data_IF_513116201927
#
_entry.id   IF_513116201927
#
_cell.length_a   1.000
_cell.length_b   1.000
_cell.length_c   1.000
_cell.angle_alpha   90.00
_cell.angle_beta   90.00
_cell.angle_gamma   90.00
#
_symmetry.space_group_name_H-M   'P 1'
#
loop_
_entity.id
_entity.type
_entity.pdbx_description
1 polymer ?
#
# COMPACT_ATOMS: atom_id res chain seq x y z
N UNK A 1 -69.14 31.60 -2.60
CA UNK A 1 -68.41 32.93 -4.08
C UNK A 1 -66.98 32.16 -4.94
N UNK A 2 -67.49 33.10 -5.55
CA UNK A 2 -67.50 32.88 -7.40
C UNK A 2 -66.31 32.09 -8.57
N UNK A 3 -67.41 31.72 -9.21
CA UNK A 3 -66.96 30.62 -10.40
C UNK A 3 -66.12 31.11 -11.21
N UNK A 4 -65.39 30.49 -12.17
CA UNK A 4 -64.97 30.52 -13.51
C UNK A 4 -63.08 30.54 -13.52
N UNK A 5 -62.93 29.98 -14.92
CA UNK A 5 -61.80 29.72 -15.69
C UNK A 5 -60.35 29.04 -15.18
N UNK A 6 -60.57 27.60 -15.95
CA UNK A 6 -59.39 26.88 -15.96
C UNK A 6 -59.49 25.78 -16.72
N UNK A 7 -60.48 25.30 -17.73
CA UNK A 7 -60.62 23.69 -18.10
C UNK A 7 -59.57 23.92 -19.07
N UNK A 8 -58.82 23.19 -18.72
CA UNK A 8 -57.54 22.39 -19.48
C UNK A 8 -58.15 21.19 -20.55
N UNK A 9 -58.28 21.64 -21.59
CA UNK A 9 -58.91 20.57 -22.25
C UNK A 9 -57.88 19.17 -22.79
N UNK A 10 -58.59 18.50 -22.64
CA UNK A 10 -57.45 17.09 -23.27
C UNK A 10 -56.97 16.98 -24.37
N UNK A 11 -56.61 17.88 -24.73
CA UNK A 11 -55.70 18.17 -26.11
C UNK A 11 -54.83 17.16 -26.05
N UNK A 12 -54.73 15.78 -27.38
CA UNK A 12 -54.09 15.11 -27.86
C UNK A 12 -53.09 15.62 -28.85
N UNK A 13 -52.80 16.34 -28.44
CA UNK A 13 -51.29 17.36 -29.45
C UNK A 13 -49.89 17.74 -28.49
N UNK A 14 -49.44 16.45 -27.73
CA UNK A 14 -48.34 15.97 -27.41
C UNK A 14 -48.24 14.55 -28.29
N UNK A 15 -47.43 14.51 -29.46
CA UNK A 15 -47.05 13.50 -29.94
C UNK A 15 -45.99 12.62 -29.22
N UNK A 16 -45.77 11.55 -29.36
CA UNK A 16 -44.86 10.67 -28.38
C UNK A 16 -43.22 11.23 -28.50
N UNK A 17 -42.98 11.51 -27.49
CA UNK A 17 -41.63 11.90 -27.09
C UNK A 17 -40.71 11.23 -27.39
N UNK A 18 -40.01 11.37 -28.74
CA UNK A 18 -39.33 10.49 -29.10
C UNK A 18 -37.92 10.63 -29.39
N UNK A 19 -37.77 11.44 -27.88
CA UNK A 19 -36.00 11.37 -27.64
C UNK A 19 -35.36 10.95 -26.23
N UNK A 20 -37.03 10.48 -25.00
CA UNK A 20 -36.78 10.36 -23.77
C UNK A 20 -37.50 8.60 -23.78
N UNK A 21 -36.76 7.71 -23.59
CA UNK A 21 -36.73 6.11 -23.14
C UNK A 21 -36.94 6.72 -21.69
N UNK A 22 -37.61 5.56 -20.84
CA UNK A 22 -37.83 5.37 -19.27
C UNK A 22 -37.30 4.27 -18.78
N UNK A 23 -35.97 3.99 -18.93
CA UNK A 23 -35.28 2.68 -18.08
C UNK A 23 -35.89 2.19 -16.92
N UNK A 24 -36.49 1.37 -17.05
CA UNK A 24 -36.68 0.32 -15.54
C UNK A 24 -35.75 -0.63 -15.31
N UNK A 25 -35.24 -0.24 -14.29
CA UNK A 25 -33.99 -1.48 -13.65
C UNK A 25 -35.16 -2.38 -12.39
N UNK A 26 -35.07 -3.40 -12.84
CA UNK A 26 -35.61 -4.70 -11.89
C UNK A 26 -35.75 -4.34 -10.13
N UNK A 27 -34.85 -3.07 -9.59
CA UNK A 27 -35.01 -2.78 -8.66
C UNK A 27 -35.38 -1.39 -8.46
N UNK A 28 -36.48 -1.30 -8.45
CA UNK A 28 -37.72 -0.19 -8.84
C UNK A 28 -37.49 0.85 -9.27
N UNK A 29 -36.12 1.09 -9.40
CA UNK A 29 -35.62 2.33 -9.90
C UNK A 29 -35.77 3.03 -10.97
N UNK A 30 -36.43 3.93 -12.07
CA UNK A 30 -36.67 4.38 -12.72
C UNK A 30 -35.87 5.55 -13.34
N UNK A 31 -35.22 5.72 -14.04
CA UNK A 31 -34.19 6.54 -15.15
C UNK A 31 -35.00 7.29 -16.25
N UNK A 32 -34.86 8.76 -16.51
CA UNK A 32 -35.27 9.09 -17.93
C UNK A 32 -34.31 9.20 -18.38
N UNK A 33 -33.70 8.61 -20.00
CA UNK A 33 -32.32 9.05 -20.42
C UNK A 33 -33.24 9.38 -21.67
N UNK A 34 -32.40 11.05 -21.58
CA UNK A 34 -32.76 12.16 -23.09
C UNK A 34 -31.60 11.59 -24.45
N UNK A 35 -32.17 10.64 -25.50
CA UNK A 35 -31.76 10.12 -26.52
C UNK A 35 -30.99 12.13 -27.64
N UNK A 36 -30.37 12.84 -27.58
CA UNK A 36 -30.26 13.39 -28.79
C UNK A 36 -29.65 12.77 -29.78
N UNK A 37 -30.52 12.81 -31.06
CA UNK A 37 -30.42 12.66 -32.45
C UNK A 37 -29.71 13.69 -32.99
N UNK A 38 -28.06 13.91 -32.64
CA UNK A 38 -27.70 15.42 -33.66
C UNK A 38 -27.86 15.37 -34.67
N UNK A 39 -28.66 15.87 -36.13
CA UNK A 39 -28.88 15.42 -37.48
C UNK A 39 -27.85 16.64 -37.20
N UNK A 40 -26.74 16.69 -38.75
CA UNK A 40 -25.94 17.63 -39.22
C UNK A 40 -26.47 18.40 -40.07
N UNK A 41 -26.89 19.52 -39.77
CA UNK A 41 -27.46 20.19 -40.61
C UNK A 41 -26.05 21.20 -41.50
N UNK A 42 -25.87 20.89 -42.41
CA UNK A 42 -24.59 21.49 -42.91
C UNK A 42 -25.03 22.76 -43.96
N UNK A 43 -24.16 23.50 -43.11
CA UNK A 43 -24.49 25.04 -43.92
C UNK A 43 -23.30 25.12 -44.68
N UNK A 44 -23.66 25.50 -45.62
CA UNK A 44 -22.31 25.68 -47.18
C UNK A 44 -22.05 27.58 -46.96
N UNK A 45 -20.84 28.26 -46.85
CA UNK A 45 -20.84 29.30 -46.25
C UNK A 45 -20.48 29.40 -48.04
N UNK A 46 -21.57 30.46 -48.35
CA UNK A 46 -21.25 31.51 -49.36
C UNK A 46 -20.69 32.61 -49.44
N UNK A 47 -19.33 32.03 -50.50
CA UNK A 47 -18.28 33.23 -50.75
C UNK A 47 -19.25 35.01 -51.21
N UNK A 48 -18.48 35.61 -50.48
CA UNK A 48 -18.71 36.97 -50.89
C UNK A 48 -16.97 37.47 -50.51
N UNK A 49 -16.49 38.00 -51.82
CA UNK A 49 -15.18 38.47 -52.33
C UNK A 49 -15.66 40.21 -51.63
N UNK A 50 -14.65 40.54 -51.41
CA UNK A 50 -14.80 42.01 -51.42
C UNK A 50 -13.94 42.62 -49.79
N UNK A 51 -12.44 42.42 -50.33
CA UNK A 51 -10.93 43.04 -49.64
C UNK A 51 -11.43 44.26 -49.80
N UNK A 52 -11.85 44.94 -48.86
CA UNK A 52 -11.67 46.72 -48.08
C UNK A 52 -11.04 46.68 -46.95
N UNK A 53 -9.69 47.61 -47.70
CA UNK A 53 -8.68 48.00 -46.95
C UNK A 53 -9.03 49.02 -45.75
N UNK A 54 -9.70 48.84 -44.48
CA UNK A 54 -10.12 50.05 -43.66
C UNK A 54 -8.49 50.33 -43.16
N UNK A 55 -8.39 51.72 -43.28
CA UNK A 55 -7.49 52.27 -42.54
C UNK A 55 -8.22 52.95 -41.70
N UNK A 56 -7.60 52.26 -40.00
CA UNK A 56 -8.43 52.80 -38.92
C UNK A 56 -8.11 54.43 -38.44
N UNK A 57 -9.11 55.18 -39.03
CA UNK A 57 -9.52 56.50 -38.79
C UNK A 57 -10.01 55.88 -36.80
N UNK A 58 -9.47 57.23 -36.18
CA UNK A 58 -9.70 56.41 -34.61
C UNK A 58 -11.32 56.77 -34.29
N UNK A 59 -11.62 55.37 -34.01
CA UNK A 59 -13.57 55.45 -34.11
C UNK A 59 -13.83 56.39 -32.47
N UNK A 60 -14.56 57.00 -33.30
CA UNK A 60 -15.48 58.05 -32.00
C UNK A 60 -15.75 56.93 -30.65
N UNK A 61 -15.38 58.02 -29.79
CA UNK A 61 -15.32 57.33 -28.14
C UNK A 61 -16.56 57.09 -27.71
N UNK A 62 -17.60 57.50 -28.07
CA UNK A 62 -18.88 57.47 -27.78
C UNK A 62 -19.52 56.20 -28.15
N UNK A 63 -19.12 55.70 -29.00
CA UNK A 63 -19.35 54.21 -29.54
C UNK A 63 -19.23 53.23 -28.92
N UNK A 64 -18.13 52.97 -27.48
CA UNK A 64 -17.20 52.35 -27.09
C UNK A 64 -17.80 51.63 -26.11
N UNK A 65 -18.33 49.95 -25.64
CA UNK A 65 -18.89 50.29 -24.47
C UNK A 65 -17.60 50.47 -23.23
N UNK A 66 -18.43 51.20 -22.21
CA UNK A 66 -17.59 51.85 -20.96
C UNK A 66 -16.43 52.45 -21.12
N UNK A 67 -16.22 53.28 -22.36
CA UNK A 67 -15.89 54.41 -22.52
C UNK A 67 -13.95 54.26 -22.15
N UNK A 68 -13.93 52.94 -22.76
CA UNK A 68 -12.34 52.66 -22.39
C UNK A 68 -11.36 52.99 -23.29
N UNK A 69 -10.25 53.55 -23.23
CA UNK A 69 -9.31 53.59 -24.76
C UNK A 69 -8.63 52.78 -25.60
N UNK A 70 -8.66 53.03 -26.63
CA UNK A 70 -7.69 51.93 -27.61
C UNK A 70 -6.56 50.94 -26.77
N UNK A 71 -5.38 52.17 -26.53
CA UNK A 71 -4.58 51.81 -25.36
C UNK A 71 -4.87 50.78 -24.36
N UNK A 72 -5.40 51.19 -23.48
CA UNK A 72 -6.68 50.00 -22.64
C UNK A 72 -7.02 48.84 -23.29
N UNK A 73 -7.60 49.17 -23.99
CA UNK A 73 -8.35 47.65 -24.76
C UNK A 73 -7.12 46.84 -25.47
N UNK A 74 -6.27 47.48 -25.52
CA UNK A 74 -5.24 46.53 -26.24
C UNK A 74 -4.42 46.26 -24.85
N UNK A 75 -4.05 46.51 -23.90
CA UNK A 75 -3.44 46.14 -23.12
C UNK A 75 -4.12 45.01 -22.38
N UNK A 76 -5.46 45.48 -22.05
CA UNK A 76 -6.36 43.63 -21.41
C UNK A 76 -6.13 43.12 -22.52
N UNK A 77 -6.51 42.94 -24.02
CA UNK A 77 -6.03 41.71 -24.71
C UNK A 77 -4.77 41.10 -24.59
N UNK A 78 -3.55 41.98 -24.10
CA UNK A 78 -2.47 41.49 -24.70
C UNK A 78 -2.16 40.68 -22.89
N UNK A 79 -2.62 41.82 -21.64
CA UNK A 79 -2.75 40.69 -20.43
C UNK A 79 -3.74 39.26 -20.87
N UNK A 80 -4.49 39.45 -21.25
CA UNK A 80 -5.49 37.92 -21.68
C UNK A 80 -4.55 36.85 -21.95
N UNK A 81 -4.16 37.54 -23.57
CA UNK A 81 -3.23 36.55 -24.13
C UNK A 81 -1.84 35.96 -23.28
N UNK A 82 -1.11 36.92 -22.81
CA UNK A 82 -0.12 36.31 -21.79
C UNK A 82 -0.43 35.41 -20.63
N UNK A 83 -1.97 35.74 -19.94
CA UNK A 83 -2.48 34.70 -18.39
C UNK A 83 -2.14 33.68 -19.48
N UNK A 84 -3.21 33.48 -20.81
CA UNK A 84 -3.64 32.21 -21.34
C UNK A 84 -2.33 31.88 -21.82
N UNK A 85 -0.98 32.07 -22.47
CA UNK A 85 -0.03 31.72 -22.32
C UNK A 85 0.25 31.03 -21.04
N UNK A 86 0.67 31.75 -20.08
CA UNK A 86 1.08 30.51 -19.09
C UNK A 86 0.31 29.74 -18.25
N UNK A 87 -1.10 29.90 -18.33
CA UNK A 87 -2.39 28.80 -18.54
C UNK A 87 -1.62 27.18 -19.36
N UNK A 88 -1.29 27.67 -20.52
CA UNK A 88 -0.70 26.54 -21.09
C UNK A 88 0.73 26.17 -20.48
N UNK A 89 1.62 27.02 -20.42
CA UNK A 89 2.41 26.44 -19.88
C UNK A 89 2.66 25.73 -18.72
N UNK A 90 1.80 26.29 -17.34
CA UNK A 90 1.30 25.70 -16.25
C UNK A 90 0.90 23.92 -16.50
N UNK A 91 -0.15 24.07 -17.36
CA UNK A 91 -0.64 22.95 -17.53
C UNK A 91 0.34 21.82 -18.69
N UNK A 92 0.93 22.45 -19.09
CA UNK A 92 2.32 21.22 -19.72
C UNK A 92 3.12 20.85 -18.58
N UNK A 93 3.91 21.83 -17.54
CA UNK A 93 4.44 21.44 -16.78
C UNK A 93 3.58 20.21 -15.73
N UNK A 94 2.63 20.80 -15.04
CA UNK A 94 2.01 19.26 -14.68
C UNK A 94 1.58 17.95 -15.23
N UNK A 95 1.60 18.35 -16.54
CA UNK A 95 1.02 17.13 -17.34
C UNK A 95 2.67 16.45 -17.13
N UNK A 96 3.66 16.83 -17.36
CA UNK A 96 5.27 16.68 -17.31
C UNK A 96 5.76 15.60 -16.39
N UNK A 97 5.34 16.97 -15.12
CA UNK A 97 5.27 16.38 -13.68
C UNK A 97 4.61 14.76 -13.04
N UNK A 98 3.05 14.86 -14.05
CA UNK A 98 2.30 13.52 -13.73
C UNK A 98 2.54 12.36 -14.56
N UNK A 99 3.38 12.36 -16.18
CA UNK A 99 3.92 11.69 -16.58
C UNK A 99 5.47 11.08 -15.91
N UNK A 100 6.39 12.34 -15.67
CA UNK A 100 7.49 11.64 -15.16
C UNK A 100 7.39 10.83 -13.92
N UNK A 101 6.08 11.41 -12.64
CA UNK A 101 5.63 10.20 -11.75
C UNK A 101 5.25 9.02 -11.82
N UNK A 102 4.38 8.81 -13.20
CA UNK A 102 3.90 8.19 -13.66
C UNK A 102 4.92 6.72 -13.82
N UNK A 103 5.80 7.37 -14.89
CA UNK A 103 6.84 6.54 -15.64
C UNK A 103 7.78 6.21 -14.00
N UNK A 104 8.34 7.18 -13.10
CA UNK A 104 8.71 6.16 -11.89
C UNK A 104 7.95 5.45 -11.04
N UNK A 105 6.68 5.55 -11.14
CA UNK A 105 5.88 4.27 -10.75
C UNK A 105 6.09 2.97 -11.26
N UNK A 106 6.04 3.31 -12.72
CA UNK A 106 6.13 2.17 -13.32
C UNK A 106 7.52 1.42 -13.34
N UNK A 107 8.60 2.18 -13.39
CA UNK A 107 10.10 1.45 -13.19
C UNK A 107 10.00 1.49 -12.03
N UNK A 108 9.77 1.57 -10.50
CA UNK A 108 9.35 0.75 -9.21
C UNK A 108 9.02 -0.17 -9.45
N UNK A 109 7.83 -0.44 -10.03
CA UNK A 109 6.72 -1.48 -10.55
C UNK A 109 7.56 -2.77 -11.28
N UNK A 110 8.53 -2.41 -12.32
CA UNK A 110 9.10 -3.18 -13.39
C UNK A 110 9.90 -3.66 -12.52
N UNK A 111 11.02 -3.11 -11.65
CA UNK A 111 11.90 -3.27 -10.71
C UNK A 111 11.67 -4.25 -9.46
N UNK A 112 10.79 -4.07 -9.13
CA UNK A 112 9.95 -5.33 -8.07
C UNK A 112 9.80 -6.30 -8.85
N UNK A 113 8.68 -6.36 -10.00
CA UNK A 113 8.41 -8.01 -11.18
C UNK A 113 9.79 -8.21 -11.05
N UNK A 114 10.83 -7.37 -11.84
CA UNK A 114 12.17 -8.56 -11.89
C UNK A 114 12.79 -8.77 -11.10
N UNK A 115 12.44 -8.37 -9.82
CA UNK A 115 13.43 -8.47 -8.58
C UNK A 115 12.64 -10.61 -8.39
N UNK A 116 11.01 -10.10 -8.29
CA UNK A 116 10.34 -11.39 -8.10
C UNK A 116 10.46 -12.54 -8.93
N UNK A 117 10.40 -12.04 -10.48
CA UNK A 117 11.10 -13.38 -10.93
C UNK A 117 12.66 -13.55 -11.02
N UNK A 118 13.42 -12.82 -10.59
CA UNK A 118 14.90 -13.52 -10.57
C UNK A 118 14.90 -14.22 -9.07
N UNK A 119 13.47 -13.65 -7.81
CA UNK A 119 13.53 -14.30 -6.84
C UNK A 119 12.86 -15.83 -6.88
N UNK A 120 11.95 -15.98 -7.67
CA UNK A 120 11.25 -16.72 -8.18
C UNK A 120 12.47 -18.16 -8.91
N UNK A 121 12.84 -17.18 -10.02
CA UNK A 121 14.04 -18.63 -10.33
C UNK A 121 15.09 -19.08 -9.93
N UNK A 122 15.51 -18.25 -8.48
CA UNK A 122 16.40 -18.63 -7.48
C UNK A 122 15.71 -19.72 -6.89
N UNK A 123 14.60 -19.63 -6.08
CA UNK A 123 13.75 -20.51 -5.29
C UNK A 123 13.35 -22.12 -6.59
N UNK A 124 12.95 -21.73 -7.98
CA UNK A 124 12.74 -23.03 -8.58
C UNK A 124 14.60 -23.71 -8.82
N UNK A 125 15.28 -23.08 -8.94
CA UNK A 125 17.01 -23.55 -9.09
C UNK A 125 17.06 -24.33 -8.10
N UNK A 126 16.58 -23.65 -6.83
CA UNK A 126 17.13 -24.25 -5.31
C UNK A 126 16.27 -25.58 -5.37
N UNK A 127 14.96 -25.92 -5.41
CA UNK A 127 13.87 -26.60 -5.49
C UNK A 127 14.74 -27.74 -6.67
N UNK A 128 15.02 -27.72 -7.60
CA UNK A 128 15.28 -28.73 -8.57
C UNK A 128 16.43 -29.01 -8.54
N UNK A 129 17.55 -28.17 -7.30
CA UNK A 129 18.57 -28.96 -6.95
C UNK A 129 18.09 -30.20 -5.72
N UNK A 130 17.23 -29.47 -4.67
CA UNK A 130 17.02 -30.12 -4.07
C UNK A 130 16.09 -31.58 -4.10
N UNK A 131 15.56 -31.67 -5.20
CA UNK A 131 14.88 -33.16 -5.98
C UNK A 131 15.92 -33.83 -6.49
N UNK A 132 16.91 -32.75 -7.25
CA UNK A 132 17.59 -34.02 -7.96
C UNK A 132 18.90 -34.66 -6.70
N UNK A 133 19.16 -33.89 -5.89
CA UNK A 133 19.87 -34.48 -4.42
C UNK A 133 18.93 -35.76 -3.61
N UNK A 134 17.71 -35.50 -3.30
CA UNK A 134 17.18 -36.59 -3.18
C UNK A 134 16.93 -37.64 -3.64
N UNK A 135 16.23 -37.36 -5.29
CA UNK A 135 16.97 -38.10 -6.20
C UNK A 135 18.05 -39.29 -6.57
N UNK A 136 18.99 -38.41 -6.00
CA UNK A 136 20.52 -39.19 -6.18
C UNK A 136 20.56 -40.09 -4.71
N UNK A 137 19.94 -39.05 -3.49
CA UNK A 137 19.71 -40.01 -2.41
C UNK A 137 18.80 -41.66 -2.44
N UNK A 138 17.75 -41.21 -2.89
CA UNK A 138 17.02 -42.47 -3.05
C UNK A 138 17.80 -43.89 -4.02
N UNK A 139 18.41 -43.12 -4.91
CA UNK A 139 18.87 -44.21 -5.92
C UNK A 139 20.07 -45.01 -5.11
N UNK A 140 20.82 -44.26 -4.30
CA UNK A 140 22.19 -44.86 -3.53
C UNK A 140 21.61 -45.59 -2.47
N UNK A 141 20.28 -45.18 -2.07
CA UNK A 141 19.75 -45.95 -0.90
C UNK A 141 19.30 -47.21 -1.47
N UNK A 142 18.68 -46.84 -2.67
CA UNK A 142 18.12 -48.40 -3.29
C UNK A 142 19.51 -48.96 -4.08
N UNK A 143 20.24 -48.52 -4.50
CA UNK A 143 21.34 -49.06 -4.46
C UNK A 143 22.32 -50.12 -3.25
N UNK A 144 22.28 -49.61 -1.89
CA UNK A 144 22.77 -50.22 -1.20
C UNK A 144 21.70 -51.09 -0.57
N UNK A 145 20.12 -51.10 -0.55
CA UNK A 145 19.79 -51.93 -0.48
C UNK A 145 19.62 -53.22 -1.32
N UNK A 146 19.99 -53.21 -2.62
CA UNK A 146 19.83 -53.92 -3.30
C UNK A 146 21.50 -54.84 -3.13
N UNK A 147 22.80 -54.58 -3.32
CA UNK A 147 23.65 -54.79 -2.37
C UNK A 147 23.73 -55.42 -1.25
N UNK A 148 23.25 -54.85 -0.43
CA UNK A 148 22.31 -55.69 0.70
C UNK A 148 21.42 -56.80 0.93
N UNK A 149 20.88 -56.68 -0.39
CA UNK A 149 19.64 -58.21 -0.41
C UNK A 149 20.46 -59.27 -1.34
N UNK A 150 21.63 -58.67 -2.42
CA UNK A 150 22.59 -59.59 -2.93
C UNK A 150 23.49 -60.37 -2.16
N UNK A 151 24.11 -59.67 -1.06
CA UNK A 151 25.00 -59.94 -0.14
C UNK A 151 24.43 -60.94 1.14
N UNK A 152 23.13 -61.00 1.77
CA UNK A 152 22.00 -61.55 2.21
C UNK A 152 21.67 -62.80 1.67
N UNK A 153 20.92 -62.93 0.21
CA UNK A 153 20.90 -64.14 -1.11
C UNK A 153 22.32 -64.85 -0.94
N UNK A 154 23.41 -64.14 -1.12
CA UNK A 154 24.42 -65.27 -0.95
C UNK A 154 25.26 -65.68 -0.05
N UNK A 155 24.89 -65.33 1.20
CA UNK A 155 24.67 -65.51 2.84
C UNK A 155 23.68 -66.57 2.96
N UNK A 156 22.55 -66.92 2.44
CA UNK A 156 21.88 -67.80 2.59
C UNK A 156 21.73 -68.85 1.54
N UNK A 157 22.69 -68.87 0.85
CA UNK A 157 22.60 -70.56 -0.36
C UNK A 157 23.57 -71.65 0.45
N UNK A 158 22.89 -72.78 0.83
CA UNK A 158 23.26 -74.00 1.40
C UNK A 158 22.77 -74.41 -0.34
N UNK A 159 23.77 -76.23 -0.53
CA UNK A 159 23.30 -76.85 -1.78
C UNK A 159 22.39 -77.20 -2.09
N UNK A 160 22.24 -77.77 -3.23
CA UNK A 160 20.47 -78.01 -2.96
C UNK A 160 20.24 -79.49 -2.71
N UNK A 161 19.08 -79.62 -2.54
CA UNK A 161 18.63 -80.67 -2.36
C UNK A 161 16.82 -80.93 -2.39
N UNK A 162 16.22 -81.00 -3.07
CA UNK A 162 14.67 -81.73 -2.78
C UNK A 162 13.39 -81.16 -1.77
N UNK A 163 12.57 -80.79 -2.89
CA UNK A 163 10.94 -80.87 -2.42
C UNK A 163 9.92 -80.51 -1.53
N UNK A 164 8.90 -80.07 -2.12
CA UNK A 164 7.65 -80.44 -1.64
C UNK A 164 6.73 -79.50 -0.53
N UNK A 165 5.21 -79.03 -0.83
CA UNK A 165 4.39 -78.59 0.13
C UNK A 165 3.43 -79.46 0.11
N UNK A 166 1.82 -78.89 0.97
CA UNK A 166 1.35 -77.92 1.59
C UNK A 166 0.63 -78.80 2.54
N UNK A 167 -0.11 -77.16 3.47
CA UNK A 167 -1.14 -77.39 4.11
C UNK A 167 -0.74 -76.95 5.70
N UNK A 168 -1.85 -76.46 6.28
CA UNK A 168 -3.06 -75.95 6.63
C UNK A 168 -3.32 -74.72 7.19
N UNK A 169 -4.25 -73.52 7.13
CA UNK A 169 -4.52 -73.02 8.05
C UNK A 169 -6.19 -73.05 8.68
N UNK A 170 -7.00 -72.37 9.85
CA UNK A 170 -6.39 -71.20 10.19
C UNK A 170 -6.43 -70.77 11.58
N UNK A 171 -6.80 -68.94 12.31
CA UNK A 171 -6.90 -68.20 13.18
C UNK A 171 -8.71 -68.17 13.63
N UNK A 172 -9.08 -67.07 14.68
CA UNK A 172 -8.44 -66.40 15.35
C UNK A 172 -8.75 -66.44 16.61
N UNK A 173 -8.46 -65.41 17.90
CA UNK A 173 -9.43 -64.94 19.26
C UNK A 173 -8.98 -63.55 19.73
N UNK A 174 -10.06 -63.13 20.33
CA UNK A 174 -9.71 -61.76 21.20
C UNK A 174 -10.59 -61.91 22.87
N UNK A 175 -10.31 -61.24 23.94
CA UNK A 175 -9.61 -60.26 23.94
C UNK A 175 -9.67 -59.74 25.60
N UNK A 176 -9.26 -58.34 25.97
CA UNK A 176 -9.38 -57.52 27.16
C UNK A 176 -8.44 -58.11 28.58
N UNK A 177 -8.28 -56.63 29.19
CA UNK A 177 -7.96 -56.79 30.85
C UNK A 177 -6.89 -55.82 30.89
N UNK A 178 -7.45 -54.90 31.68
CA UNK A 178 -6.47 -53.36 32.27
C UNK A 178 -7.21 -53.20 33.85
N UNK A 179 -6.20 -52.77 34.37
CA UNK A 179 -5.76 -51.58 35.02
C UNK A 179 -4.29 -50.95 35.65
N UNK A 180 -4.13 -49.53 35.91
CA UNK A 180 -2.96 -49.00 35.94
C UNK A 180 -3.22 -48.71 37.79
N UNK A 181 -2.36 -48.37 38.67
CA UNK A 181 -1.88 -46.63 38.80
C UNK A 181 -0.56 -46.30 39.26
N UNK A 182 -0.03 -45.45 38.60
CA UNK A 182 -0.08 -44.08 39.83
C UNK A 182 0.36 -44.84 41.08
N UNK A 183 1.46 -43.47 41.55
CA UNK A 183 2.61 -42.18 41.50
C UNK A 183 2.51 -41.57 42.57
N UNK A 184 3.33 -41.00 42.93
CA UNK A 184 3.71 -40.13 44.11
C UNK A 184 5.17 -39.80 43.92
N UNK A 185 5.67 -38.39 44.21
CA UNK A 185 5.08 -37.16 45.21
C UNK A 185 6.37 -37.48 45.99
N UNK A 186 7.29 -36.57 46.35
CA UNK A 186 7.04 -34.63 46.47
C UNK A 186 8.87 -34.11 46.58
N UNK A 187 9.35 -33.18 46.35
CA UNK A 187 9.59 -32.44 46.82
C UNK A 187 10.24 -30.59 46.48
N UNK A 188 10.22 -29.72 47.35
CA UNK A 188 10.72 -28.38 46.42
C UNK A 188 11.06 -27.80 47.31
N UNK A 189 12.21 -26.69 47.14
CA UNK A 189 13.03 -25.70 47.81
C UNK A 189 13.77 -25.94 49.39
N UNK A 190 15.09 -25.44 48.89
CA UNK A 190 15.96 -23.67 50.04
C UNK A 190 16.57 -22.92 49.29
N UNK A 191 15.99 -21.65 48.76
CA UNK A 191 17.04 -20.60 49.21
C UNK A 191 18.61 -20.21 48.83
N UNK A 192 18.51 -18.84 48.13
CA UNK A 192 20.15 -18.53 48.44
C UNK A 192 20.60 -17.61 47.10
N UNK A 193 21.56 -16.92 46.93
CA UNK A 193 21.01 -15.61 47.58
C UNK A 193 21.75 -14.25 46.53
N UNK A 194 21.67 -13.38 46.24
CA UNK A 194 22.50 -12.15 45.56
C UNK A 194 23.97 -12.67 44.85
N UNK A 195 24.20 -11.80 43.69
CA UNK A 195 24.36 -10.06 43.76
C UNK A 195 24.97 -9.56 42.42
N UNK A 196 24.42 -8.49 42.38
CA UNK A 196 25.30 -7.33 41.53
C UNK A 196 25.47 -7.43 40.13
N UNK A 197 25.62 -6.41 39.47
CA UNK A 197 25.33 -4.94 39.36
C UNK A 197 25.94 -4.13 38.03
N UNK A 198 24.97 -3.70 37.20
CA UNK A 198 25.28 -2.73 36.24
C UNK A 198 24.27 -1.92 35.67
N UNK A 199 24.17 -0.50 36.45
CA UNK A 199 23.28 1.05 35.52
C UNK A 199 23.98 1.04 34.19
N UNK A 200 23.04 1.57 33.64
CA UNK A 200 22.98 3.13 32.83
C UNK A 200 21.86 3.45 32.31
N UNK A 201 21.75 4.97 32.70
CA UNK A 201 20.40 5.48 32.29
C UNK A 201 20.38 5.84 31.43
N UNK A 202 19.03 6.12 30.44
CA UNK A 202 18.59 7.19 29.54
C UNK A 202 17.19 7.48 29.83
N UNK A 203 17.17 8.51 30.80
CA UNK A 203 15.78 8.94 31.03
C UNK A 203 15.24 9.80 29.71
N UNK A 204 14.51 9.54 28.88
CA UNK A 204 13.23 10.96 28.29
C UNK A 204 11.88 10.49 27.97
N UNK A 205 11.11 10.69 28.84
CA UNK A 205 9.63 11.14 28.98
C UNK A 205 8.53 10.17 28.29
N UNK A 206 8.06 9.54 28.93
CA UNK A 206 6.64 8.76 28.94
C UNK A 206 6.04 9.09 27.75
N UNK A 207 5.32 9.13 26.76
CA UNK A 207 4.14 9.82 25.86
C UNK A 207 3.05 9.03 26.73
N UNK A 208 1.91 9.70 27.03
CA UNK A 208 0.73 9.07 27.74
C UNK A 208 -0.12 8.22 26.46
N UNK A 209 -0.09 6.97 26.17
CA UNK A 209 -0.69 5.76 26.26
C UNK A 209 -1.30 5.83 26.17
N UNK A 210 -2.84 5.94 26.42
CA UNK A 210 -4.12 5.36 26.98
C UNK A 210 -3.91 3.97 27.34
N UNK A 211 -3.26 3.29 28.14
CA UNK A 211 -3.05 1.94 28.30
C UNK A 211 -3.55 1.68 29.61
N UNK A 212 -5.21 2.16 30.27
CA UNK A 212 -5.22 2.03 31.66
C UNK A 212 -6.67 1.10 31.57
N UNK A 213 -6.09 0.03 31.51
CA UNK A 213 -7.64 -1.27 31.65
C UNK A 213 -7.11 -2.44 31.75
N UNK A 214 -5.93 -3.22 31.52
CA UNK A 214 -5.82 -4.42 31.88
C UNK A 214 -5.08 -4.77 33.05
N UNK A 215 -4.18 -4.22 33.46
CA UNK A 215 -4.18 -4.75 35.09
C UNK A 215 -5.11 -4.73 36.07
N UNK A 216 -6.27 -3.98 35.77
CA UNK A 216 -7.36 -4.57 37.22
C UNK A 216 -8.20 -5.75 36.47
N UNK A 217 -7.86 -6.44 35.45
CA UNK A 217 -8.59 -7.91 35.10
C UNK A 217 -7.29 -8.65 35.71
N UNK A 218 -6.26 -8.69 36.39
CA UNK A 218 -5.11 -9.89 36.58
C UNK A 218 -5.50 -10.27 38.07
N UNK A 219 -6.38 -10.10 39.10
CA UNK A 219 -6.15 -10.34 40.38
C UNK A 219 -6.56 -11.40 40.60
N UNK A 220 -7.22 -12.34 39.87
CA UNK A 220 -7.82 -13.75 40.06
C UNK A 220 -8.27 -14.39 38.70
N UNK A 221 -7.33 -15.39 38.47
CA UNK A 221 -7.25 -16.06 37.14
C UNK A 221 -8.56 -17.42 37.49
N UNK A 222 -9.69 -17.24 36.91
CA UNK A 222 -10.97 -17.86 37.30
C UNK A 222 -10.75 -19.33 36.31
N UNK A 223 -10.81 -20.17 36.49
CA UNK A 223 -10.85 -21.82 35.55
C UNK A 223 -11.42 -21.37 34.48
N UNK A 224 -12.63 -20.58 34.32
CA UNK A 224 -13.64 -20.05 33.40
C UNK A 224 -12.62 -19.04 32.39
N UNK A 225 -11.93 -18.36 32.75
CA UNK A 225 -11.24 -17.53 32.38
C UNK A 225 -9.30 -18.57 31.41
N UNK A 226 -9.33 -19.35 31.82
CA UNK A 226 -8.47 -20.12 30.74
C UNK A 226 -8.99 -20.95 29.71
N UNK A 227 -9.87 -21.76 30.40
CA UNK A 227 -10.92 -22.29 29.01
C UNK A 227 -11.17 -21.21 27.89
N UNK A 228 -11.76 -19.91 28.33
CA UNK A 228 -11.83 -18.90 27.50
C UNK A 228 -11.19 -18.47 26.98
N UNK A 229 -9.81 -18.74 27.75
CA UNK A 229 -8.45 -17.71 26.85
C UNK A 229 -7.57 -19.00 25.84
N UNK A 230 -7.98 -19.68 26.31
CA UNK A 230 -7.21 -20.96 25.27
C UNK A 230 -7.95 -21.36 23.90
N UNK A 231 -9.81 -20.94 24.35
CA UNK A 231 -10.72 -21.18 23.09
C UNK A 231 -11.29 -19.32 22.75
N UNK A 232 -10.08 -19.18 21.90
CA UNK A 232 -10.37 -17.95 21.00
C UNK A 232 -10.52 -16.82 21.67
N UNK A 233 -10.07 -16.26 22.66
CA UNK A 233 -9.79 -15.10 23.75
C UNK A 233 -9.35 -13.84 22.75
N UNK A 234 -10.08 -13.42 22.10
CA UNK A 234 -9.93 -12.44 21.45
C UNK A 234 -8.06 -12.09 20.75
N UNK A 235 -8.18 -12.70 19.58
CA UNK A 235 -6.82 -13.07 18.96
C UNK A 235 -6.50 -11.73 18.43
N UNK A 236 -5.20 -11.00 18.49
CA UNK A 236 -4.88 -9.92 17.74
C UNK A 236 -5.11 -9.68 16.18
N UNK A 237 -6.28 -9.19 15.69
CA UNK A 237 -6.00 -9.22 14.41
C UNK A 237 -5.17 -9.14 13.56
N UNK A 238 -4.73 -10.36 12.46
CA UNK A 238 -3.70 -10.02 12.01
C UNK A 238 -3.47 -9.10 11.16
N UNK A 239 -4.02 -8.17 10.46
CA UNK A 239 -3.92 -6.55 10.18
C UNK A 239 -3.10 -6.04 11.48
N UNK A 240 -3.56 -6.29 12.62
CA UNK A 240 -2.33 -5.30 13.41
C UNK A 240 -1.14 -5.72 13.93
N UNK A 241 -1.05 -7.12 13.93
CA UNK A 241 0.03 -7.78 13.72
C UNK A 241 0.94 -7.76 12.81
N UNK A 242 0.40 -7.78 11.45
CA UNK A 242 1.40 -6.83 9.90
C UNK A 242 1.36 -5.74 10.36
N UNK A 243 0.54 -4.61 11.05
CA UNK A 243 0.95 -2.69 11.07
C UNK A 243 1.97 -3.39 12.16
N UNK A 244 2.05 -4.08 13.27
CA UNK A 244 3.25 -3.82 14.59
C UNK A 244 4.46 -4.30 13.62
N UNK A 245 4.67 -5.65 13.58
CA UNK A 245 5.69 -5.99 12.44
C UNK A 245 6.44 -5.38 11.47
N UNK A 246 5.56 -4.65 10.45
CA UNK A 246 5.63 -3.39 9.35
C UNK A 246 6.29 -2.06 10.41
N UNK A 247 6.03 -1.49 11.55
CA UNK A 247 6.40 -0.42 12.04
C UNK A 247 7.65 -0.93 12.58
N UNK A 248 7.81 -1.72 13.59
CA UNK A 248 9.18 -2.36 14.10
C UNK A 248 9.83 -2.68 13.11
N UNK A 249 9.70 -3.15 11.65
CA UNK A 249 10.47 -3.20 10.79
C UNK A 249 10.91 -2.02 10.42
N UNK A 250 9.95 -1.26 10.02
CA UNK A 250 10.71 0.31 9.56
C UNK A 250 11.50 1.36 10.41
N UNK A 251 11.35 0.69 11.56
CA UNK A 251 12.23 1.35 12.88
C UNK A 251 13.32 0.94 13.45
N UNK A 252 13.56 -0.63 12.80
CA UNK A 252 14.73 -1.26 12.72
C UNK A 252 15.11 -0.78 11.73
N UNK A 253 14.93 -0.79 10.36
CA UNK A 253 15.57 -0.34 9.02
C UNK A 253 15.92 1.01 8.86
N UNK A 254 16.18 1.68 9.70
CA UNK A 254 16.93 2.86 10.02
C UNK A 254 15.88 4.34 10.18
N UNK A 255 14.20 4.44 9.98
CA UNK A 255 14.02 5.45 10.16
C UNK A 255 14.48 6.80 10.89
N UNK A 256 15.58 6.75 11.00
CA UNK A 256 16.49 7.91 11.36
C UNK A 256 17.40 8.06 10.61
N UNK A 257 16.86 7.88 9.35
CA UNK A 257 17.87 8.58 8.00
C UNK A 257 18.13 9.75 8.72
N UNK A 258 19.45 10.37 9.12
CA UNK A 258 19.33 11.72 9.48
C UNK A 258 19.88 12.37 8.26
N UNK A 259 18.58 13.24 8.06
CA UNK A 259 18.98 13.68 6.94
C UNK A 259 20.20 14.12 6.34
N UNK A 260 20.80 14.14 5.06
CA UNK A 260 21.89 14.29 4.63
C UNK A 260 22.04 16.03 4.54
N UNK A 261 23.09 16.57 5.34
CA UNK A 261 23.54 18.16 5.62
C UNK A 261 23.39 18.51 4.22
N UNK A 262 22.33 19.25 3.51
CA UNK A 262 22.10 20.00 2.85
C UNK A 262 22.99 21.45 2.73
N UNK A 263 24.19 21.47 1.99
CA UNK A 263 25.15 22.36 1.82
C UNK A 263 24.67 23.37 1.36
N UNK A 264 24.03 24.52 1.45
CA UNK A 264 23.47 26.10 1.10
C UNK A 264 24.33 27.23 1.14
N UNK A 265 24.89 27.95 -0.46
CA UNK A 265 25.31 29.12 0.34
C UNK A 265 24.78 30.14 0.91
N UNK A 266 24.66 30.81 1.93
CA UNK A 266 23.63 32.14 2.44
C UNK A 266 24.61 33.63 2.80
N UNK A 267 24.05 34.36 1.72
CA UNK A 267 24.47 35.15 2.13
C UNK A 267 24.25 36.42 3.05
N UNK A 268 25.33 37.21 3.97
CA UNK A 268 25.55 37.62 4.82
C UNK A 268 25.94 38.89 4.80
N UNK A 269 25.13 39.65 5.85
CA UNK A 269 25.77 40.88 5.67
C UNK A 269 26.71 41.20 6.93
N UNK A 270 27.40 42.86 6.94
CA UNK A 270 28.79 42.58 8.05
C UNK A 270 28.12 42.05 9.77
N UNK A 271 27.08 42.63 9.91
CA UNK A 271 26.36 42.55 11.11
C UNK A 271 25.27 41.66 11.42
N UNK A 272 25.14 40.44 12.24
CA UNK A 272 23.87 39.68 11.90
C UNK A 272 23.82 38.80 13.14
N UNK A 273 22.33 38.80 13.79
CA UNK A 273 22.40 38.04 14.93
C UNK A 273 21.48 36.86 14.58
N UNK A 274 22.04 35.77 15.63
CA UNK A 274 22.51 34.41 15.44
C UNK A 274 20.94 33.60 15.33
N UNK A 275 19.85 34.24 16.02
CA UNK A 275 18.81 33.69 15.58
C UNK A 275 18.42 34.14 13.89
N UNK A 276 18.97 35.12 13.02
CA UNK A 276 18.39 35.61 12.03
C UNK A 276 19.47 34.51 11.01
N UNK A 277 20.67 34.08 11.29
CA UNK A 277 21.66 33.07 10.86
C UNK A 277 21.01 31.87 10.60
N UNK A 278 20.25 31.95 12.12
CA UNK A 278 19.55 30.05 11.88
C UNK A 278 18.08 30.13 11.15
N UNK A 279 17.66 31.36 11.04
CA UNK A 279 16.26 31.53 10.02
C UNK A 279 16.58 31.46 8.52
N UNK A 280 18.04 31.81 7.93
CA UNK A 280 18.92 31.49 6.95
C UNK A 280 19.46 30.26 6.53
N UNK A 281 20.31 29.52 7.57
CA UNK A 281 20.10 28.71 7.21
C UNK A 281 19.45 27.11 7.31
N UNK A 282 18.07 27.35 7.99
CA UNK A 282 16.97 26.80 8.61
C UNK A 282 17.09 25.73 9.45
N UNK A 283 18.49 26.58 10.11
CA UNK A 283 18.78 25.29 11.59
C UNK A 283 18.75 25.38 12.29
N UNK A 284 18.78 25.06 14.01
CA UNK A 284 17.86 25.32 15.14
C UNK A 284 19.72 26.24 15.34
N UNK A 285 19.13 26.93 16.45
CA UNK A 285 19.77 28.14 17.09
C UNK A 285 20.26 27.95 18.07
N UNK A 286 20.20 26.78 18.83
CA UNK A 286 21.13 25.86 19.40
C UNK A 286 22.12 25.50 18.98
N UNK A 287 22.09 24.82 17.91
CA UNK A 287 23.41 23.92 17.33
C UNK A 287 24.55 24.57 16.13
N UNK A 288 23.92 26.33 15.90
CA UNK A 288 24.97 27.29 15.68
C UNK A 288 25.18 27.83 17.02
N UNK A 289 24.77 28.07 17.45
CA UNK A 289 25.17 28.67 19.43
C UNK A 289 26.48 27.94 19.32
N UNK A 290 26.18 26.42 19.57
CA UNK A 290 27.01 25.49 19.95
C UNK A 290 28.29 25.37 18.91
N UNK A 291 28.50 25.70 17.73
CA UNK A 291 29.41 25.15 16.70
C UNK A 291 29.89 27.12 16.85
N UNK A 292 29.58 28.14 16.83
CA UNK A 292 30.04 29.42 17.21
C UNK A 292 31.02 29.48 18.37
N UNK A 293 30.63 28.79 19.65
CA UNK A 293 31.10 28.55 21.09
C UNK A 293 32.25 27.83 20.50
N UNK A 294 32.39 26.37 20.04
CA UNK A 294 33.15 25.67 19.27
C UNK A 294 34.57 26.13 18.61
N UNK A 295 33.92 27.62 17.97
CA UNK A 295 35.05 27.92 17.33
C UNK A 295 35.41 29.45 17.28
N UNK A 296 35.25 29.39 18.75
CA UNK A 296 35.78 30.69 20.19
C UNK A 296 35.39 32.51 19.54
N UNK A 297 34.11 32.16 18.91
CA UNK A 297 33.60 33.43 18.44
C UNK A 297 32.16 33.56 19.36
N UNK A 298 32.53 33.20 20.64
CA UNK A 298 31.34 33.59 21.60
C UNK A 298 31.82 33.70 22.93
#
# INVERSE_FOLDING_TARGET
MNDNDGKKTLGVRGGPRSGQVKQSFSHGRTKNVVVETKRKRVVVPKQAGGAAKTTSAPGDPSRRPAGITDAEMERRLKALHAAKAREVEETREREAEEKRRAEERERRRAEIEAKEREEREREDAVRAKAEAEDEERRRKEAEEAARKAADERAKAAPPAAAAAAPAMEPSPAREAGAPRPAGEGDDAARFGANSRKREKDVETRPVKAKVKDDSRRAGKLTLTKVLTSEEGGRQRSLASMKRKQERERRRSMGAHDSREKVVRDVQLPETIVVQELANRMAERVADIVKALMQNGMM
#
